data_IF_688973874312
#
_entry.id   IF_688973874312
#
_cell.length_a   1.000
_cell.length_b   1.000
_cell.length_c   1.000
_cell.angle_alpha   90.00
_cell.angle_beta   90.00
_cell.angle_gamma   90.00
#
_symmetry.space_group_name_H-M   'P 1'
#
loop_
_entity.id
_entity.type
_entity.pdbx_description
1 polymer ?
#
# COMPACT_ATOMS: atom_id res chain seq x y z
N UNK A 1 -2.66 13.87 -7.45
CA UNK A 1 -2.82 15.30 -6.74
C UNK A 1 -4.30 15.60 -6.28
N UNK A 2 -4.10 16.67 -5.06
CA UNK A 2 -5.20 17.03 -4.56
C UNK A 2 -5.69 18.02 -5.30
N UNK A 3 -7.09 18.19 -5.86
CA UNK A 3 -7.38 19.51 -7.05
C UNK A 3 -7.32 20.64 -6.32
N UNK A 4 -6.56 21.93 -7.62
CA UNK A 4 -6.28 23.12 -7.96
C UNK A 4 -7.55 24.01 -6.84
N UNK A 5 -8.74 23.31 -6.66
CA UNK A 5 -9.61 23.98 -6.28
C UNK A 5 -10.13 23.75 -4.62
N UNK A 6 -9.02 23.19 -4.39
CA UNK A 6 -8.93 22.49 -2.40
C UNK A 6 -8.40 23.50 -1.81
N UNK A 7 -7.58 24.43 -2.32
CA UNK A 7 -6.93 25.80 -1.47
C UNK A 7 -7.78 26.06 -0.28
N UNK A 8 -8.73 26.49 -0.68
CA UNK A 8 -9.80 26.51 0.92
C UNK A 8 -9.69 26.00 1.68
N UNK A 9 -9.65 24.86 1.84
CA UNK A 9 -9.88 23.64 2.77
C UNK A 9 -8.21 23.25 3.31
N UNK A 10 -6.92 23.57 2.37
CA UNK A 10 -5.76 23.65 2.91
C UNK A 10 -5.38 24.93 3.56
N UNK A 11 -6.22 25.92 3.52
CA UNK A 11 -6.10 27.17 4.50
C UNK A 11 -6.43 27.37 5.98
N UNK A 12 -6.78 25.91 6.51
CA UNK A 12 -7.39 25.74 7.64
C UNK A 12 -6.46 24.80 8.58
N UNK A 13 -6.00 25.45 9.90
CA UNK A 13 -5.27 24.81 10.62
C UNK A 13 -5.35 23.66 10.92
N UNK A 14 -5.09 22.53 10.40
CA UNK A 14 -5.22 21.31 10.38
C UNK A 14 -5.50 20.82 8.91
N UNK A 15 -4.91 20.95 7.95
CA UNK A 15 -4.55 20.71 6.78
C UNK A 15 -3.60 19.37 5.97
N UNK A 16 -2.92 19.04 7.21
CA UNK A 16 -2.43 17.55 6.70
C UNK A 16 -3.06 16.65 7.48
N UNK A 17 -3.69 16.82 8.55
CA UNK A 17 -4.62 15.77 9.53
C UNK A 17 -5.75 15.55 8.06
N UNK A 18 -6.23 16.77 7.92
CA UNK A 18 -7.72 16.55 6.80
C UNK A 18 -7.36 15.60 5.82
N UNK A 19 -5.80 15.82 5.02
CA UNK A 19 -5.51 15.28 3.86
C UNK A 19 -4.68 13.71 3.96
N UNK A 20 -4.59 13.24 5.05
CA UNK A 20 -4.25 11.77 5.41
C UNK A 20 -5.41 11.45 5.62
N UNK A 21 -6.37 11.59 6.08
CA UNK A 21 -8.00 11.32 6.16
C UNK A 21 -8.56 11.14 4.67
N UNK A 22 -8.36 12.18 3.97
CA UNK A 22 -8.88 11.82 2.06
C UNK A 22 -8.26 10.89 1.61
N UNK A 23 -6.91 11.24 2.00
CA UNK A 23 -6.28 9.27 1.07
C UNK A 23 -6.73 8.68 1.64
N UNK A 24 -6.78 7.83 3.03
CA UNK A 24 -7.64 7.06 3.56
C UNK A 24 -9.14 7.17 2.81
N UNK A 25 -9.87 7.49 2.64
CA UNK A 25 -10.72 8.06 2.20
C UNK A 25 -10.52 7.46 0.55
N UNK A 26 -10.16 7.97 -0.27
CA UNK A 26 -9.80 7.82 -1.68
C UNK A 26 -9.38 6.62 -1.74
N UNK A 27 -8.32 6.51 -1.37
CA UNK A 27 -7.73 4.45 -1.15
C UNK A 27 -9.00 3.34 -0.77
N UNK A 28 -9.96 3.29 0.20
CA UNK A 28 -11.29 2.94 0.70
C UNK A 28 -12.51 2.70 -0.55
N UNK A 29 -12.51 4.28 -0.90
CA UNK A 29 -13.59 3.60 -1.82
C UNK A 29 -13.21 3.46 -3.34
N UNK A 30 -11.82 3.77 -3.77
CA UNK A 30 -11.24 3.33 -5.04
C UNK A 30 -10.76 1.64 -4.77
N UNK A 31 -11.21 1.23 -3.96
CA UNK A 31 -11.08 -0.22 -3.60
C UNK A 31 -12.32 -0.68 -3.74
N UNK A 32 -13.78 0.20 -3.05
CA UNK A 32 -14.90 -0.28 -3.29
C UNK A 32 -15.45 -0.54 -5.17
N UNK A 33 -14.64 1.19 -5.70
CA UNK A 33 -14.82 0.80 -6.94
C UNK A 33 -14.63 -0.41 -7.66
N UNK A 34 -13.03 -0.60 -7.22
CA UNK A 34 -12.53 -2.08 -8.34
C UNK A 34 -13.22 -3.14 -7.97
N UNK A 35 -13.78 -3.22 -6.75
CA UNK A 35 -14.42 -4.21 -6.74
C UNK A 35 -15.78 -4.57 -7.07
N UNK A 36 -16.51 -3.61 -7.47
CA UNK A 36 -18.01 -3.18 -8.07
C UNK A 36 -17.33 -3.58 -9.62
N UNK A 37 -16.64 -3.29 -10.21
CA UNK A 37 -16.08 -3.48 -11.39
C UNK A 37 -15.93 -4.59 -11.67
N UNK A 38 -15.00 -5.60 -10.54
CA UNK A 38 -14.74 -7.14 -11.08
C UNK A 38 -16.25 -7.64 -11.06
N UNK A 39 -16.55 -7.12 -10.03
CA UNK A 39 -18.15 -7.77 -10.22
C UNK A 39 -19.28 -8.20 -11.22
N UNK A 40 -18.85 -6.44 -12.18
CA UNK A 40 -19.40 -6.18 -13.05
C UNK A 40 -18.61 -6.88 -14.32
N UNK A 41 -18.00 -7.79 -14.24
CA UNK A 41 -16.71 -8.44 -14.88
C UNK A 41 -15.54 -7.32 -16.00
N UNK A 42 -15.49 -6.19 -15.57
CA UNK A 42 -14.91 -5.27 -16.33
C UNK A 42 -13.12 -5.36 -15.76
N UNK A 43 -13.16 -5.75 -14.57
CA UNK A 43 -11.60 -6.19 -14.32
C UNK A 43 -11.17 -7.46 -14.73
N UNK A 44 -10.28 -7.72 -14.78
CA UNK A 44 -9.43 -9.19 -15.69
C UNK A 44 -8.38 -9.43 -14.59
N UNK A 45 -8.40 -10.53 -14.26
CA UNK A 45 -7.45 -11.43 -13.86
C UNK A 45 -7.65 -11.36 -11.94
N UNK A 46 -6.95 -11.80 -11.55
CA UNK A 46 -6.59 -11.55 -10.05
C UNK A 46 -6.71 -10.33 -9.69
N UNK A 47 -7.38 -9.90 -8.16
CA UNK A 47 -7.37 -8.70 -7.35
C UNK A 47 -7.45 -8.96 -5.58
N UNK A 48 -6.38 -8.40 -5.63
CA UNK A 48 -6.28 -7.70 -3.89
C UNK A 48 -6.52 -7.17 -3.23
N UNK A 49 -7.66 -6.87 -2.52
CA UNK A 49 -8.47 -5.51 -2.67
C UNK A 49 -7.22 -4.33 -0.84
N UNK A 50 -6.87 -3.71 -0.59
CA UNK A 50 -6.37 -2.62 0.43
C UNK A 50 -6.97 -2.61 1.59
N UNK A 51 -8.42 -2.63 1.26
CA UNK A 51 -9.52 -2.52 2.25
C UNK A 51 -9.28 -2.63 3.83
N UNK A 52 -9.11 -1.80 4.48
CA UNK A 52 -8.72 -2.28 6.02
C UNK A 52 -6.93 -2.10 6.29
N UNK A 53 -6.39 -1.69 5.50
CA UNK A 53 -4.99 -1.57 5.81
C UNK A 53 -4.40 -0.19 5.70
N UNK A 54 -5.03 0.74 5.16
CA UNK A 54 -5.27 2.51 4.37
C UNK A 54 -4.10 2.98 5.25
N UNK A 55 -4.24 2.94 6.68
CA UNK A 55 -3.44 3.89 7.41
C UNK A 55 -1.72 3.17 7.54
N UNK A 56 -1.93 2.36 7.02
CA UNK A 56 -0.25 1.76 6.44
C UNK A 56 0.20 2.27 5.36
N UNK A 57 -0.32 2.47 4.72
CA UNK A 57 0.24 3.07 2.95
C UNK A 57 0.31 4.64 3.30
N UNK A 58 -0.78 5.29 3.96
CA UNK A 58 -1.17 6.96 3.97
C UNK A 58 0.17 7.26 4.95
N UNK A 59 0.32 6.53 5.86
CA UNK A 59 1.38 6.91 7.24
C UNK A 59 2.86 6.83 6.82
N UNK A 60 2.99 5.77 5.99
CA UNK A 60 4.62 5.75 5.17
C UNK A 60 4.41 7.15 4.48
N UNK A 61 3.24 6.64 3.47
CA UNK A 61 3.85 7.68 1.93
C UNK A 61 3.48 8.86 2.16
N UNK A 62 3.13 9.54 3.62
CA UNK A 62 3.45 10.99 3.71
C UNK A 62 4.93 11.29 4.33
N UNK A 63 5.26 10.11 5.10
CA UNK A 63 6.64 10.59 5.52
C UNK A 63 7.85 10.28 4.69
N UNK A 64 7.77 9.68 3.53
CA UNK A 64 8.70 9.46 1.93
C UNK A 64 8.39 10.43 1.27
N UNK A 65 10.03 10.55 0.40
CA UNK A 65 10.25 11.66 -0.47
C UNK A 65 10.14 11.33 -1.45
N UNK A 66 10.36 12.06 -2.58
CA UNK A 66 10.54 11.20 -3.91
C UNK A 66 11.65 10.88 -4.23
N UNK A 67 12.54 10.81 -3.77
CA UNK A 67 13.71 10.63 -3.80
C UNK A 67 13.94 8.35 -3.43
N UNK A 68 12.76 8.59 -2.17
CA UNK A 68 12.80 7.07 -1.58
C UNK A 68 12.15 5.78 -2.71
N UNK A 69 12.51 4.83 -2.39
CA UNK A 69 12.08 3.96 -3.35
C UNK A 69 10.86 2.75 -2.11
N UNK A 70 10.09 2.31 -3.38
CA UNK A 70 8.90 0.93 -2.30
C UNK A 70 8.67 0.32 -3.16
N UNK A 71 8.73 -0.70 -2.55
CA UNK A 71 8.04 -1.90 -3.26
C UNK A 71 7.06 -2.50 -2.31
N UNK A 72 6.29 -2.83 -2.95
CA UNK A 72 4.61 -3.19 -2.49
C UNK A 72 4.05 -4.81 -2.89
N UNK A 73 3.46 -5.11 -2.06
CA UNK A 73 2.65 -6.84 -2.48
C UNK A 73 2.01 -6.15 -3.70
N UNK A 74 1.08 -7.64 -4.00
CA UNK A 74 0.15 -7.83 -4.55
C UNK A 74 -1.26 -6.96 -4.14
N UNK A 75 -1.25 -6.55 -3.29
CA UNK A 75 -2.18 -5.43 -2.92
C UNK A 75 -1.63 -4.28 -2.62
N UNK A 76 -1.20 -3.81 -3.83
CA UNK A 76 -0.51 -2.09 -3.52
C UNK A 76 -1.01 -1.21 -4.12
N UNK A 77 -2.22 -1.07 -4.27
CA UNK A 77 -3.06 0.03 -4.77
C UNK A 77 -3.10 0.97 -3.92
N UNK A 78 -3.31 0.73 -2.28
CA UNK A 78 -3.15 1.59 -1.32
C UNK A 78 -1.90 2.53 -1.58
N UNK A 79 -1.18 1.87 -1.86
CA UNK A 79 0.60 2.27 -1.60
C UNK A 79 0.63 2.98 -3.10
N UNK A 80 0.24 2.72 -3.88
CA UNK A 80 0.41 3.42 -5.10
C UNK A 80 -0.46 4.59 -4.98
N UNK A 81 -1.44 4.74 -4.54
CA UNK A 81 -2.01 5.91 -4.43
C UNK A 81 -1.56 6.91 -3.08
N UNK A 82 -1.30 6.33 -2.23
CA UNK A 82 -0.21 7.05 -1.33
C UNK A 82 1.26 7.91 -1.49
N UNK A 83 2.03 7.04 -2.62
CA UNK A 83 3.11 7.55 -3.26
C UNK A 83 2.63 8.96 -4.69
N UNK A 84 1.40 9.02 -4.99
CA UNK A 84 0.79 10.02 -5.58
C UNK A 84 0.36 9.30 -7.31
N UNK A 85 0.55 8.28 -7.14
CA UNK A 85 -0.25 7.62 -8.68
C UNK A 85 -1.45 7.87 -8.50
N UNK A 86 -1.80 8.47 -10.09
CA UNK A 86 -2.93 8.99 -10.12
C UNK A 86 -4.26 7.81 -10.95
N UNK A 87 -5.41 8.33 -9.70
CA UNK A 87 -6.28 7.08 -9.46
C UNK A 87 -7.14 6.78 -10.77
N UNK A 88 -6.92 7.56 -11.96
CA UNK A 88 -7.59 7.47 -13.17
C UNK A 88 -6.53 6.60 -14.20
N UNK A 89 -5.09 6.94 -14.29
CA UNK A 89 -4.37 5.73 -14.81
C UNK A 89 -4.17 4.05 -14.14
N UNK A 90 -4.17 4.31 -12.20
CA UNK A 90 -4.12 3.28 -11.68
C UNK A 90 -5.71 1.99 -12.33
N UNK A 91 -6.64 3.04 -12.11
CA UNK A 91 -8.03 2.48 -12.45
C UNK A 91 -7.87 1.61 -14.21
N UNK A 92 -7.85 2.34 -14.98
CA UNK A 92 -7.45 2.19 -16.17
C UNK A 92 -6.28 0.76 -16.56
N UNK A 93 -5.39 0.96 -15.30
CA UNK A 93 -4.52 -0.51 -15.57
C UNK A 93 -5.10 -1.62 -14.97
N UNK A 94 -6.02 -1.81 -14.07
CA UNK A 94 -6.45 -2.52 -13.26
C UNK A 94 -8.13 -3.10 -14.69
N UNK A 95 -8.32 -2.15 -15.43
CA UNK A 95 -9.19 -2.31 -16.79
C UNK A 95 -8.53 -3.00 -17.73
N UNK A 96 -7.30 -3.03 -18.04
CA UNK A 96 -6.38 -3.43 -19.28
C UNK A 96 -6.56 -2.50 -20.36
N UNK A 97 -6.92 -1.06 -20.04
CA UNK A 97 -6.73 0.29 -21.09
C UNK A 97 -5.58 0.38 -20.88
N UNK A 98 -5.42 1.36 -22.44
CA UNK A 98 -4.13 1.52 -22.50
C UNK A 98 -3.56 2.88 -22.28
N UNK A 99 -4.65 3.60 -21.15
CA UNK A 99 -4.31 4.99 -20.42
C UNK A 99 -3.76 4.30 -19.37
N UNK A 100 -3.50 2.98 -18.88
CA UNK A 100 -3.10 2.41 -17.84
C UNK A 100 -1.51 2.99 -17.16
N UNK A 101 -1.56 2.99 -16.28
CA UNK A 101 0.36 2.87 -15.69
C UNK A 101 1.55 2.51 -16.58
N UNK A 102 0.96 1.02 -16.71
CA UNK A 102 1.77 0.39 -17.56
C UNK A 102 0.85 0.05 -19.01
N UNK A 103 0.11 0.44 -19.31
CA UNK A 103 -0.45 0.44 -20.25
C UNK A 103 -1.75 -0.57 -20.30
N UNK A 104 -1.67 -1.39 -19.32
CA UNK A 104 -3.27 -2.11 -19.27
C UNK A 104 -2.73 -3.24 -19.66
N UNK A 105 -1.61 -3.90 -18.67
CA UNK A 105 -0.68 -4.88 -19.02
C UNK A 105 0.20 -5.48 -18.07
N UNK A 106 0.41 -4.99 -16.82
CA UNK A 106 0.51 -5.02 -15.52
C UNK A 106 -0.63 -5.80 -14.84
N UNK A 107 -2.02 -5.36 -15.19
CA UNK A 107 -2.94 -5.53 -14.17
C UNK A 107 -2.45 -5.29 -12.73
N UNK A 108 -3.74 -6.25 -11.62
CA UNK A 108 -3.68 -5.56 -10.47
C UNK A 108 -2.28 -5.87 -9.42
N UNK A 109 -1.55 -7.14 -9.91
CA UNK A 109 -0.91 -7.58 -9.45
C UNK A 109 1.02 -6.91 -9.16
N UNK A 110 1.18 -6.64 -10.79
CA UNK A 110 2.98 -6.05 -11.18
C UNK A 110 3.09 -4.49 -11.56
N UNK A 111 2.10 -3.87 -11.12
CA UNK A 111 1.82 -2.18 -11.23
C UNK A 111 3.57 -1.84 -10.86
N UNK A 112 3.73 -1.03 -11.89
CA UNK A 112 5.14 -0.29 -11.62
C UNK A 112 5.32 1.13 -12.10
N UNK A 113 5.49 2.15 -10.88
CA UNK A 113 5.56 4.10 -11.06
C UNK A 113 6.83 4.16 -10.43
N UNK A 114 7.67 4.26 -11.61
CA UNK A 114 9.04 4.75 -11.19
C UNK A 114 8.84 6.04 -10.69
N UNK A 115 7.92 6.74 -11.54
CA UNK A 115 7.87 8.15 -11.48
C UNK A 115 7.49 8.77 -9.95
N UNK A 116 6.71 7.83 -9.41
CA UNK A 116 6.14 7.97 -7.63
C UNK A 116 7.28 7.50 -6.91
N UNK A 117 8.34 6.67 -7.44
CA UNK A 117 9.13 5.42 -6.37
C UNK A 117 8.84 4.49 -6.20
N UNK A 118 7.80 3.71 -7.11
CA UNK A 118 6.88 3.01 -6.81
C UNK A 118 7.84 1.60 -7.89
N UNK A 119 8.82 0.94 -7.45
CA UNK A 119 9.38 -0.23 -8.03
C UNK A 119 8.86 -1.16 -8.56
N UNK A 120 8.21 -1.99 -7.67
CA UNK A 120 6.49 -3.19 -8.42
C UNK A 120 5.71 -3.40 -7.04
N UNK A 121 4.62 -3.93 -7.40
CA UNK A 121 4.43 -4.81 -6.78
C UNK A 121 4.17 -5.87 -6.96
N UNK A 122 4.68 -7.25 -6.57
CA UNK A 122 4.75 -8.32 -6.23
C UNK A 122 3.91 -9.15 -6.42
N UNK A 123 3.48 -10.20 -6.89
CA UNK A 123 2.59 -11.50 -7.60
C UNK A 123 3.80 -12.43 -6.32
N UNK A 124 4.70 -12.91 -6.66
CA UNK A 124 5.25 -13.66 -5.80
C UNK A 124 5.90 -13.35 -4.26
N UNK A 125 4.89 -13.74 -3.17
CA UNK A 125 5.43 -13.23 -1.80
C UNK A 125 6.60 -13.34 -1.73
N UNK A 126 6.26 -12.44 -0.74
CA UNK A 126 7.93 -11.43 -0.40
C UNK A 126 9.01 -10.78 -1.42
N UNK A 127 8.52 -11.21 -3.22
CA UNK A 127 9.48 -10.30 -3.64
C UNK A 127 9.67 -9.18 -3.69
N UNK A 128 8.84 -8.21 -2.95
CA UNK A 128 9.13 -6.76 -2.55
C UNK A 128 10.07 -6.63 -1.28
N UNK A 129 10.44 -7.80 -0.97
CA UNK A 129 11.55 -7.71 0.06
C UNK A 129 12.90 -7.69 -0.43
N UNK A 130 12.96 -8.87 -1.65
CA UNK A 130 14.25 -8.75 -2.67
C UNK A 130 14.14 -7.84 -3.07
N UNK A 131 13.27 -7.22 -4.02
CA UNK A 131 13.09 -6.09 -4.62
C UNK A 131 13.75 -4.95 -3.75
N UNK A 132 13.31 -4.41 -2.69
CA UNK A 132 13.68 -3.07 -1.74
C UNK A 132 15.03 -3.32 -1.33
N UNK A 133 15.44 -4.15 -1.07
CA UNK A 133 16.85 -5.11 -0.75
C UNK A 133 17.83 -4.51 -2.06
N UNK A 134 17.43 -4.89 -3.11
CA UNK A 134 18.32 -4.17 -3.90
C UNK A 134 18.34 -2.68 -4.39
N UNK A 135 17.43 -2.39 -4.13
CA UNK A 135 16.91 -0.66 -4.44
C UNK A 135 17.74 -0.09 -3.21
N UNK A 136 18.28 -0.76 -1.83
CA UNK A 136 18.59 -0.26 -0.84
C UNK A 136 20.10 -0.40 -1.26
N UNK A 137 20.80 -1.22 -1.94
CA UNK A 137 22.08 -1.44 -2.32
C UNK A 137 22.27 -0.69 -3.07
N UNK A 138 21.51 0.14 -4.07
CA UNK A 138 21.74 0.96 -4.78
C UNK A 138 21.92 2.54 -4.41
N UNK A 139 20.59 2.92 -3.27
CA UNK A 139 20.73 4.08 -3.02
C UNK A 139 21.87 4.60 -1.24
N UNK A 140 22.77 3.15 -0.82
CA UNK A 140 23.78 3.39 -0.21
C UNK A 140 24.76 5.05 -0.84
N UNK A 141 24.60 6.04 0.41
CA UNK A 141 25.17 6.91 0.38
C UNK A 141 24.46 8.08 -0.23
N UNK A 142 23.20 8.08 -1.11
CA UNK A 142 22.37 9.07 -1.56
C UNK A 142 21.59 9.87 -0.58
N UNK A 143 21.59 9.19 0.75
CA UNK A 143 20.54 10.13 1.36
C UNK A 143 19.54 9.77 1.02
N UNK A 144 18.93 8.55 0.79
CA UNK A 144 17.41 8.08 0.56
C UNK A 144 17.78 6.71 1.11
N UNK A 145 15.78 6.60 1.26
CA UNK A 145 15.61 4.88 1.34
C UNK A 145 14.67 4.11 0.65
N UNK A 146 14.97 2.86 0.88
CA UNK A 146 14.13 1.67 0.73
C UNK A 146 13.09 1.48 1.33
N UNK A 147 11.67 0.98 1.09
CA UNK A 147 11.12 0.28 2.32
C UNK A 147 10.35 -0.83 1.58
N UNK A 148 9.85 -2.28 2.00
CA UNK A 148 9.84 -3.21 1.73
C UNK A 148 8.20 -3.14 2.08
N UNK A 149 6.94 -3.21 1.80
CA UNK A 149 5.85 -3.55 2.22
C UNK A 149 5.76 -5.29 2.17
N UNK A 150 5.50 -6.05 2.84
CA UNK A 150 5.03 -7.36 2.83
C UNK A 150 3.90 -7.95 4.08
N UNK A 151 3.36 -8.76 3.68
CA UNK A 151 2.18 -9.19 4.69
C UNK A 151 3.44 -9.98 5.67
N UNK A 152 2.33 -10.63 6.83
CA UNK A 152 2.95 -11.48 8.15
C UNK A 152 3.31 -12.76 7.21
N UNK A 153 2.64 -13.90 6.35
CA UNK A 153 2.81 -14.83 5.58
C UNK A 153 4.29 -14.76 5.40
N UNK A 154 4.22 -13.85 5.02
CA UNK A 154 5.73 -13.80 4.20
C UNK A 154 7.14 -13.83 5.21
N UNK A 155 6.75 -13.97 6.24
CA UNK A 155 7.65 -13.92 7.09
C UNK A 155 8.25 -15.10 7.38
N UNK A 156 7.85 -16.26 7.17
CA UNK A 156 7.85 -17.73 6.92
C UNK A 156 8.93 -18.40 5.80
N UNK A 157 9.24 -16.95 4.79
CA UNK A 157 10.18 -17.21 3.63
C UNK A 157 10.97 -17.33 3.90
N UNK A 158 12.10 -17.94 3.07
CA UNK A 158 13.34 -17.65 2.92
C UNK A 158 14.15 -16.68 2.59
N UNK A 159 13.84 -16.15 1.40
CA UNK A 159 14.46 -14.49 1.39
C UNK A 159 13.99 -13.16 2.56
N UNK A 160 12.76 -13.71 3.25
CA UNK A 160 12.64 -12.65 4.08
C UNK A 160 13.94 -12.30 5.33
N UNK A 161 14.36 -14.03 5.46
CA UNK A 161 15.54 -14.00 6.27
C UNK A 161 17.33 -13.52 5.51
N UNK A 162 17.53 -14.49 4.47
CA UNK A 162 18.26 -13.78 3.65
C UNK A 162 18.43 -12.41 3.33
N UNK A 163 17.58 -11.34 3.15
CA UNK A 163 17.13 -10.44 2.76
C UNK A 163 17.54 -9.18 4.41
N UNK A 164 17.45 -9.76 5.18
CA UNK A 164 17.45 -8.71 6.53
C UNK A 164 18.80 -9.35 6.91
N UNK A 165 19.30 -10.18 6.43
CA UNK A 165 20.96 -10.55 6.99
C UNK A 165 21.60 -9.52 6.08
N UNK A 166 21.88 -9.71 4.60
CA UNK A 166 21.92 -9.18 3.89
C UNK A 166 22.10 -7.44 3.92
N UNK A 167 20.88 -6.73 4.34
CA UNK A 167 20.71 -5.91 4.43
C UNK A 167 21.61 -5.19 5.63
N UNK A 168 21.56 -6.08 7.09
CA UNK A 168 22.28 -5.76 8.31
C UNK A 168 23.69 -6.02 8.05
N UNK A 169 24.55 -6.70 7.10
CA UNK A 169 25.92 -6.90 7.23
C UNK A 169 26.30 -5.39 6.57
N UNK A 170 25.27 -5.06 4.95
CA UNK A 170 25.84 -3.99 4.16
C UNK A 170 25.29 -2.69 5.40
N UNK A 171 24.50 -2.42 5.97
CA UNK A 171 24.15 -1.39 6.57
C UNK A 171 23.24 -0.68 5.88
N UNK A 172 22.41 -1.45 4.89
CA UNK A 172 21.91 -0.82 4.15
C UNK A 172 20.27 0.04 4.12
N UNK A 173 20.40 1.20 3.73
CA UNK A 173 19.19 2.13 3.83
C UNK A 173 17.81 1.66 3.62
N UNK A 174 17.30 0.75 4.33
CA UNK A 174 16.06 -0.47 4.42
C UNK A 174 15.05 -0.10 5.30
N UNK A 175 13.67 -0.02 5.36
CA UNK A 175 13.02 -0.44 6.28
C UNK A 175 12.32 -1.85 5.80
N UNK A 176 12.10 -2.73 6.91
CA UNK A 176 11.22 -3.69 6.32
C UNK A 176 9.78 -3.32 6.77
N UNK A 177 8.65 -3.26 6.24
CA UNK A 177 7.61 -2.82 6.94
C UNK A 177 6.49 -4.40 6.74
N UNK A 178 6.53 -4.59 7.50
CA UNK A 178 5.45 -5.75 8.00
C UNK A 178 3.72 -5.74 8.25
N UNK A 179 3.17 -5.51 7.04
CA UNK A 179 2.01 -5.24 7.45
C UNK A 179 0.83 -6.32 7.68
N UNK A 180 1.06 -6.37 9.34
CA UNK A 180 0.65 -7.88 9.72
C UNK A 180 -1.41 -7.93 10.18
N UNK A 181 -1.60 -8.81 9.66
CA UNK A 181 -2.96 -8.56 9.42
C UNK A 181 -3.82 -9.89 9.92
N UNK A 182 -3.08 -10.47 10.56
CA UNK A 182 -3.46 -11.89 10.92
C UNK A 182 -3.32 -13.00 10.43
N UNK A 183 -3.13 -13.00 8.68
CA UNK A 183 -3.43 -14.14 8.00
C UNK A 183 -2.45 -14.06 6.58
N UNK A 184 -1.83 -15.32 6.60
CA UNK A 184 -1.24 -15.64 5.03
C UNK A 184 -2.13 -16.23 4.51
N UNK A 185 -3.05 -15.55 3.12
CA UNK A 185 -4.27 -16.18 2.21
C UNK A 185 -5.14 -16.61 3.37
N UNK A 186 -5.54 -17.27 4.05
CA UNK A 186 -6.28 -18.54 4.75
C UNK A 186 -5.97 -18.60 5.85
N UNK A 187 -4.26 -18.82 5.92
CA UNK A 187 -4.21 -19.45 7.52
C UNK A 187 -3.39 -18.74 8.81
N UNK A 188 -4.46 -18.87 9.67
CA UNK A 188 -3.88 -17.56 10.70
C UNK A 188 -2.59 -17.54 11.01
N UNK A 189 -1.91 -16.60 11.43
CA UNK A 189 -0.45 -16.66 11.75
C UNK A 189 -0.20 -17.26 12.52
N UNK A 190 -0.54 -17.52 13.96
CA UNK A 190 -0.23 -18.36 14.57
C UNK A 190 -0.08 -19.44 14.45
N UNK A 191 -0.67 -20.18 13.40
CA UNK A 191 -0.85 -21.76 12.96
C UNK A 191 0.55 -22.08 12.44
N UNK A 192 1.33 -21.43 11.91
CA UNK A 192 2.38 -21.53 11.36
C UNK A 192 3.84 -20.62 11.48
N UNK A 193 3.49 -19.05 12.60
CA UNK A 193 4.38 -18.70 12.76
C UNK A 193 4.93 -18.80 14.28
N UNK A 194 5.72 -19.35 14.56
CA UNK A 194 5.92 -19.59 16.01
C UNK A 194 6.81 -18.56 16.45
N UNK A 195 6.15 -17.62 17.71
CA UNK A 195 6.86 -16.94 17.99
C UNK A 195 6.57 -15.41 17.66
N UNK A 196 6.50 -14.08 18.70
CA UNK A 196 6.28 -12.75 17.93
C UNK A 196 7.23 -12.87 16.73
N UNK A 197 6.61 -11.69 15.49
CA UNK A 197 7.34 -11.71 14.31
C UNK A 197 8.79 -10.59 14.52
N UNK A 198 8.61 -9.60 15.09
CA UNK A 198 9.77 -8.78 15.45
C UNK A 198 10.47 -9.60 15.92
N UNK A 199 10.61 -10.66 16.95
CA UNK A 199 11.60 -11.67 17.34
C UNK A 199 12.63 -12.01 16.26
N UNK A 200 11.93 -12.11 14.84
CA UNK A 200 12.77 -12.60 14.10
C UNK A 200 13.50 -11.73 13.44
N UNK A 201 13.12 -10.40 13.50
CA UNK A 201 14.50 -9.52 12.74
C UNK A 201 15.01 -8.86 14.12
N UNK A 202 14.52 -8.68 15.46
CA UNK A 202 15.45 -9.00 16.59
C UNK A 202 16.85 -9.54 16.84
N UNK A 203 16.53 -11.28 16.57
CA UNK A 203 17.43 -12.19 16.56
C UNK A 203 18.64 -11.64 15.08
N UNK A 204 18.63 -11.26 14.34
CA UNK A 204 19.81 -10.52 13.38
C UNK A 204 19.84 -9.25 13.77
N UNK A 205 19.62 -8.81 14.85
CA UNK A 205 20.03 -7.68 15.36
C UNK A 205 19.81 -6.26 14.36
N UNK A 206 18.63 -6.32 14.19
CA UNK A 206 17.04 -4.76 13.41
C UNK A 206 17.14 -4.35 14.54
N UNK A 207 16.66 -2.93 14.52
CA UNK A 207 15.91 -2.29 15.21
C UNK A 207 14.40 -2.80 14.93
N UNK A 208 13.62 -3.06 16.02
CA UNK A 208 12.22 -3.18 15.90
C UNK A 208 10.84 -2.08 15.95
N UNK A 209 10.24 -2.05 15.51
CA UNK A 209 9.30 -1.53 15.96
C UNK A 209 8.00 -1.71 15.86
N UNK A 210 6.89 -2.19 16.62
CA UNK A 210 5.74 -2.30 16.56
C UNK A 210 4.61 -1.19 16.87
N UNK A 211 3.73 -0.83 15.86
CA UNK A 211 2.80 0.26 15.74
C UNK A 211 1.32 -0.69 15.13
N UNK A 212 0.39 0.45 15.68
CA UNK A 212 -0.42 0.30 15.32
C UNK A 212 -0.90 0.46 14.37
N UNK A 213 -1.00 -0.13 13.33
CA UNK A 213 -1.84 0.08 11.62
C UNK A 213 -3.03 0.39 11.40
N UNK A 214 -3.85 0.76 12.74
CA UNK A 214 -5.07 1.20 11.83
C UNK A 214 -5.14 2.84 12.55
N UNK A 215 -4.42 2.99 13.05
CA UNK A 215 -4.31 4.39 13.63
C UNK A 215 -2.88 5.42 12.39
N UNK A 216 -3.05 6.51 11.67
CA UNK A 216 -2.76 6.80 10.70
C UNK A 216 -1.46 7.45 11.09
N UNK A 217 -1.96 8.47 12.29
CA UNK A 217 -0.74 9.37 12.75
C UNK A 217 0.18 8.37 13.83
N UNK A 218 -0.07 7.45 14.25
CA UNK A 218 0.65 6.19 15.07
C UNK A 218 1.91 6.02 13.69
N UNK A 219 1.23 5.36 12.83
CA UNK A 219 2.38 5.02 11.80
C UNK A 219 2.43 5.65 11.18
N UNK A 220 2.45 7.43 10.78
CA UNK A 220 3.34 8.36 10.47
C UNK A 220 4.47 8.50 11.15
N UNK A 221 4.40 8.59 12.56
CA UNK A 221 5.05 9.17 13.50
C UNK A 221 6.20 7.85 13.48
N UNK A 222 5.52 6.70 13.20
CA UNK A 222 6.71 5.60 13.65
C UNK A 222 7.86 5.36 11.74
N UNK A 223 6.88 6.16 11.03
CA UNK A 223 7.84 6.12 9.67
C UNK A 223 8.80 7.29 9.39
N UNK A 224 7.98 8.24 9.74
CA UNK A 224 9.13 9.96 9.99
C UNK A 224 10.70 9.20 11.30
N UNK A 225 10.15 8.40 12.04
CA UNK A 225 11.46 8.30 13.37
C UNK A 225 12.06 7.02 12.49
N UNK A 226 11.54 6.45 11.93
CA UNK A 226 12.52 5.06 11.50
C UNK A 226 13.09 5.92 9.90
N UNK A 227 12.70 6.09 9.27
CA UNK A 227 13.30 6.89 7.89
C UNK A 227 14.02 7.72 7.77
N UNK A 228 14.22 8.77 9.23
CA UNK A 228 15.62 9.61 9.75
C UNK A 228 16.27 9.16 9.84
N UNK A 229 16.30 7.82 10.82
CA UNK A 229 17.40 7.06 11.54
C UNK A 229 17.81 6.24 10.58
N UNK A 230 17.55 5.62 9.79
CA UNK A 230 17.98 5.02 8.42
C UNK A 230 18.36 5.40 7.52
N UNK A 231 18.08 6.96 6.97
CA UNK A 231 18.23 7.99 6.16
C UNK A 231 19.49 8.47 6.61
N UNK A 232 19.92 8.71 8.00
CA UNK A 232 21.44 8.90 8.94
C UNK A 232 22.34 8.21 8.80
N UNK A 233 21.90 6.68 8.26
CA UNK A 233 22.84 5.79 8.67
C UNK A 233 23.09 4.61 9.65
N UNK A 234 21.46 4.68 10.24
CA UNK A 234 21.40 3.86 11.47
C UNK A 234 21.37 2.35 11.18
N UNK A 235 21.55 2.26 9.94
CA UNK A 235 21.08 0.79 9.25
C UNK A 235 19.54 0.21 8.96
N UNK A 236 19.12 -0.90 9.00
CA UNK A 236 18.31 -1.20 8.46
C UNK A 236 17.30 -1.43 9.64
N UNK A 237 16.29 -1.37 9.45
CA UNK A 237 15.50 -1.36 10.48
C UNK A 237 13.84 -2.28 9.94
N UNK A 238 13.07 -2.69 11.32
CA UNK A 238 12.03 -3.92 10.72
C UNK A 238 10.46 -2.87 11.48
N UNK A 239 9.96 -2.57 10.76
CA UNK A 239 8.18 -2.23 11.77
C UNK A 239 7.64 -3.71 11.43
N UNK A 240 6.91 -3.71 12.26
CA UNK A 240 5.44 -5.00 12.45
C UNK A 240 4.35 -3.57 12.67
N UNK A 241 3.44 -3.43 11.78
CA UNK A 241 2.15 -2.80 11.92
C UNK A 241 0.77 -3.62 11.88
N UNK A 242 0.49 -3.60 12.92
CA UNK A 242 -0.49 -4.57 13.16
C UNK A 242 -2.18 -3.90 12.70
N UNK A 243 -2.96 -4.63 11.35
CA UNK A 243 -3.88 -4.27 11.15
C UNK A 243 -4.75 -5.09 10.61
N UNK A 244 -5.68 -5.00 9.92
CA UNK A 244 -6.62 -6.22 9.15
C UNK A 244 -7.09 -5.49 7.93
N UNK A 245 -7.70 -7.25 7.33
CA UNK A 245 -7.99 -7.17 5.96
C UNK A 245 -9.30 -7.23 5.92
N UNK A 246 -10.20 -6.71 5.68
CA UNK A 246 -11.92 -6.54 5.90
C UNK A 246 -12.58 -7.34 4.74
N UNK A 247 -11.80 -7.42 3.58
CA UNK A 247 -12.10 -8.01 2.35
C UNK A 247 -12.00 -9.84 2.42
N UNK A 248 -12.05 -10.46 1.93
CA UNK A 248 -11.48 -11.91 1.85
C UNK A 248 -9.98 -11.57 0.85
N UNK A 249 -9.60 -12.55 1.08
CA UNK A 249 -7.95 -12.67 0.27
C UNK A 249 -7.91 -12.25 -1.45
N UNK A 250 -8.43 -12.67 -2.30
CA UNK A 250 -8.94 -12.27 -3.55
C UNK A 250 -10.21 -12.00 -3.44
N UNK A 251 -10.25 -11.99 -4.86
CA UNK A 251 -11.76 -10.80 -5.01
C UNK A 251 -13.22 -11.70 -5.03
N UNK A 252 -12.77 -12.88 -4.97
CA UNK A 252 -13.73 -14.23 -4.40
C UNK A 252 -13.86 -14.68 -3.25
N UNK A 253 -12.83 -14.60 -2.51
CA UNK A 253 -12.95 -15.25 -1.01
C UNK A 253 -13.94 -14.76 -0.68
N UNK A 254 -14.83 -15.44 0.22
CA UNK A 254 -15.92 -15.04 1.16
C UNK A 254 -15.32 -14.85 2.69
N UNK A 255 -14.29 -15.34 3.27
CA UNK A 255 -13.17 -15.24 4.44
C UNK A 255 -13.72 -15.77 5.74
N UNK A 256 -14.39 -17.26 4.99
CA UNK A 256 -14.82 -18.31 5.81
C UNK A 256 -14.32 -18.60 6.79
N UNK A 257 -12.81 -18.69 6.88
CA UNK A 257 -11.88 -19.16 7.82
C UNK A 257 -11.66 -18.29 9.30
N UNK A 258 -12.48 -16.83 9.05
CA UNK A 258 -12.15 -15.75 10.11
C UNK A 258 -12.93 -16.52 11.19
N UNK A 259 -12.63 -16.74 12.24
CA UNK A 259 -13.64 -16.82 13.55
C UNK A 259 -14.96 -16.07 13.63
N UNK A 260 -16.30 -16.09 14.06
CA UNK A 260 -17.14 -15.61 14.44
C UNK A 260 -17.14 -14.38 14.92
N UNK A 261 -17.76 -12.89 14.39
CA UNK A 261 -17.10 -11.62 15.33
C UNK A 261 -15.79 -11.12 14.79
N UNK A 262 -14.79 -12.01 14.42
CA UNK A 262 -13.41 -11.40 13.99
C UNK A 262 -13.66 -9.81 13.83
N UNK A 263 -14.14 -10.16 12.73
CA UNK A 263 -13.91 -8.52 11.41
C UNK A 263 -15.22 -7.60 12.37
N UNK A 264 -15.85 -8.02 12.84
CA UNK A 264 -16.65 -7.14 13.30
C UNK A 264 -16.04 -6.25 14.20
N UNK A 265 -15.18 -6.80 15.29
CA UNK A 265 -14.24 -6.22 16.36
C UNK A 265 -13.42 -5.23 15.58
N UNK A 266 -12.67 -5.75 14.27
CA UNK A 266 -11.62 -5.04 13.78
C UNK A 266 -12.01 -4.07 12.77
N UNK A 267 -13.63 -4.10 12.63
CA UNK A 267 -14.68 -2.61 12.27
C UNK A 267 -14.59 -1.57 13.24
N UNK A 268 -14.87 -2.01 14.27
CA UNK A 268 -14.81 -1.14 15.57
C UNK A 268 -13.89 -0.22 15.22
N UNK A 269 -12.38 -0.81 14.71
CA UNK A 269 -11.10 -0.30 15.07
C UNK A 269 -11.23 0.46 13.51
N UNK A 270 -11.86 0.50 12.44
CA UNK A 270 -11.84 1.24 11.60
C UNK A 270 -10.95 2.08 11.17
N UNK A 271 -9.65 2.57 10.38
CA UNK A 271 -8.56 3.50 10.32
C UNK A 271 -9.27 4.62 9.55
N UNK A 272 -10.60 4.49 9.44
CA UNK A 272 -11.13 5.98 8.99
C UNK A 272 -12.20 6.41 9.80
N UNK A 273 -13.07 5.30 10.69
CA UNK A 273 -13.63 5.57 12.05
C UNK A 273 -12.77 6.16 12.86
N UNK A 274 -11.27 5.80 13.66
CA UNK A 274 -9.91 6.14 13.88
C UNK A 274 -10.08 7.25 13.99
N UNK A 275 -9.74 7.59 12.12
CA UNK A 275 -9.43 9.25 12.01
C UNK A 275 -10.62 10.30 12.28
N UNK A 276 -11.97 9.81 11.61
CA UNK A 276 -12.82 10.65 11.93
C UNK A 276 -13.22 11.36 13.21
N UNK A 277 -12.99 10.39 14.47
CA UNK A 277 -12.99 10.39 15.94
C UNK A 277 -12.05 11.27 15.98
N UNK A 278 -10.72 11.40 15.64
CA UNK A 278 -9.94 11.85 15.82
C UNK A 278 -9.39 13.71 15.44
N UNK A 279 -10.41 13.56 14.08
CA UNK A 279 -10.80 14.94 13.57
C UNK A 279 -11.49 15.53 13.86
N UNK A 280 -12.94 15.00 14.74
CA UNK A 280 -13.87 15.18 15.73
C UNK A 280 -13.41 16.17 16.91
N UNK A 281 -12.36 15.56 17.64
CA UNK A 281 -11.87 15.84 18.87
C UNK A 281 -10.41 17.06 19.04
N UNK A 282 -9.92 16.67 17.35
CA UNK A 282 -9.12 17.83 17.36
C UNK A 282 -9.26 19.29 16.76
N UNK A 283 -10.12 19.12 15.38
CA UNK A 283 -9.99 20.46 14.66
C UNK A 283 -11.67 20.54 14.87
N UNK A 284 -12.61 20.06 15.89
CA UNK A 284 -13.81 20.04 15.65
C UNK A 284 -14.76 20.04 14.50
N UNK A 285 -14.32 19.04 13.17
CA UNK A 285 -14.89 18.48 12.10
C UNK A 285 -16.40 18.52 12.75
N UNK A 286 -17.32 19.24 12.12
CA UNK A 286 -18.96 18.73 12.17
C UNK A 286 -19.32 17.29 11.44
N UNK A 287 -20.34 16.95 11.68
CA UNK A 287 -20.71 16.07 10.30
C UNK A 287 -21.14 16.34 8.65
N UNK A 288 -21.28 17.54 8.21
CA UNK A 288 -21.22 18.02 7.55
C UNK A 288 -20.64 18.51 6.60
N UNK A 289 -18.90 18.33 7.30
CA UNK A 289 -17.84 19.03 6.62
C UNK A 289 -17.28 17.42 6.53
N UNK A 290 -17.21 16.98 7.39
CA UNK A 290 -16.92 15.11 7.07
C UNK A 290 -17.44 14.75 6.00
N UNK A 291 -19.07 14.91 5.74
CA UNK A 291 -19.89 14.11 4.84
C UNK A 291 -19.44 14.99 3.65
N UNK A 292 -18.97 16.39 3.82
CA UNK A 292 -18.62 16.83 2.09
C UNK A 292 -17.34 16.26 1.62
N UNK A 293 -16.46 15.85 2.95
CA UNK A 293 -15.11 15.46 2.40
C UNK A 293 -15.36 14.27 1.43
N UNK A 294 -16.29 13.10 2.16
CA UNK A 294 -16.45 12.32 1.66
C UNK A 294 -17.06 12.29 -0.30
N UNK A 295 -18.08 13.47 -0.08
CA UNK A 295 -18.80 13.61 -1.15
C UNK A 295 -17.66 13.89 -2.22
N UNK A 296 -16.64 14.46 -1.83
CA UNK A 296 -15.54 15.55 -2.89
C UNK A 296 -14.75 14.27 -3.18
N UNK A 297 -14.55 13.00 -2.59
CA UNK A 297 -13.58 11.77 -2.67
C UNK A 297 -14.84 10.91 -3.82
N UNK A 298 -15.87 10.83 -3.47
CA UNK A 298 -16.95 10.21 -4.27
C UNK A 298 -17.29 10.74 -5.98
N UNK A 299 -16.81 12.46 -5.81
CA UNK A 299 -17.48 12.77 -7.37
C UNK A 299 -16.16 12.67 -7.73
N UNK A 300 -15.01 12.65 -7.48
CA UNK A 300 -13.79 12.35 -8.23
C UNK A 300 -13.96 10.82 -8.48
N UNK A 301 -14.19 10.01 -7.61
CA UNK A 301 -13.81 8.73 -8.07
C UNK A 301 -14.96 8.01 -9.41
N UNK A 302 -16.36 8.84 -8.91
CA UNK A 302 -16.85 9.10 -10.37
C UNK A 302 -16.88 9.46 -11.93
N UNK A 303 -15.95 10.46 -11.64
CA UNK A 303 -15.24 11.07 -12.91
C UNK A 303 -13.73 9.91 -13.54
N UNK A 304 -12.83 9.62 -12.74
CA UNK A 304 -12.54 8.39 -12.41
C UNK A 304 -12.32 7.57 -13.33
N UNK A 305 -13.73 6.63 -12.91
CA UNK A 305 -14.55 5.15 -13.20
C UNK A 305 -14.78 5.51 -14.75
N UNK A 306 -15.77 6.71 -15.04
CA UNK A 306 -16.57 6.93 -16.12
C UNK A 306 -14.89 7.27 -17.17
N UNK A 307 -13.82 7.86 -16.78
CA UNK A 307 -12.91 8.16 -17.96
C UNK A 307 -12.18 6.83 -18.15
N UNK A 308 -11.47 6.24 -17.07
CA UNK A 308 -11.05 4.80 -17.13
C UNK A 308 -12.05 3.22 -18.05
N UNK A 309 -13.27 3.05 -18.01
CA UNK A 309 -13.83 2.94 -19.02
C UNK A 309 -14.23 3.23 -20.07
N UNK A 310 -13.95 4.23 -20.35
CA UNK A 310 -14.26 4.78 -21.98
C UNK A 310 -12.76 4.91 -22.46
N UNK A 311 -11.79 4.69 -21.78
CA UNK A 311 -10.50 4.45 -22.62
C UNK A 311 -10.62 3.52 -22.87
N UNK A 312 -9.65 3.34 -24.49
CA UNK A 312 -9.50 2.42 -25.10
C UNK A 312 -8.58 1.06 -24.78
N UNK A 313 -8.86 -0.34 -25.23
CA UNK A 313 -7.59 -1.33 -24.95
C UNK A 313 -6.56 -0.77 -25.61
N UNK A 314 -5.50 -1.45 -25.69
CA UNK A 314 -4.27 -1.20 -26.35
C UNK A 314 -4.46 -1.97 -27.45
N UNK A 315 -4.30 -1.69 -28.43
CA UNK A 315 -4.42 -2.00 -30.10
C UNK A 315 -4.08 -3.33 -30.66
N UNK A 316 -2.88 -3.94 -30.11
CA UNK A 316 -2.69 -4.98 -30.42
C UNK A 316 -1.05 -5.53 -29.21
N UNK A 317 -1.03 -6.63 -29.06
CA UNK A 317 0.04 -7.34 -28.14
C UNK A 317 1.38 -7.64 -28.98
N UNK A 318 1.62 -6.65 -29.84
CA UNK A 318 2.49 -6.60 -30.95
C UNK A 318 3.93 -6.12 -30.47
N UNK A 319 4.27 -6.51 -29.39
CA UNK A 319 5.23 -5.83 -28.55
C UNK A 319 6.75 -6.73 -29.45
N UNK A 320 7.27 -5.94 -30.06
CA UNK A 320 8.68 -6.70 -31.32
C UNK A 320 9.83 -7.00 -30.05
N UNK A 321 9.74 -6.97 -29.29
CA UNK A 321 10.21 -7.21 -28.08
C UNK A 321 9.96 -8.68 -27.51
N UNK A 322 8.65 -9.41 -28.08
CA UNK A 322 8.54 -10.49 -27.50
C UNK A 322 8.29 -11.22 -28.91
N UNK A 323 7.78 -10.45 -30.37
CA UNK A 323 8.23 -11.04 -31.75
C UNK A 323 9.09 -12.06 -31.71
N UNK A 324 8.95 -13.40 -31.00
CA UNK A 324 10.16 -14.46 -31.69
C UNK A 324 11.14 -14.34 -32.36
N UNK A 325 11.40 -14.19 -32.69
CA UNK A 325 12.91 -14.02 -34.07
C UNK A 325 12.80 -15.34 -34.66
N UNK A 326 11.81 -15.29 -36.04
CA UNK A 326 11.86 -15.99 -36.94
C UNK A 326 12.98 -16.67 -37.29
N UNK A 327 13.29 -17.89 -36.71
CA UNK A 327 14.67 -18.82 -37.44
C UNK A 327 14.36 -18.82 -39.18
N UNK A 328 15.61 -18.28 -39.54
CA UNK A 328 15.76 -18.18 -40.42
C UNK A 328 16.56 -19.58 -40.68
#
# INVERSE_FOLDING_TARGET
MIPEQDEALAAEDGSLDIGLYMLMLLIRRFEDRVQSLFLRGEVYGTTHLYSGQEAVAVGFGSALTSADRVACTYRGHGHLLARGTEPEALLAELLGRSTGVNGGRAGSMNIVDPDHGVLGCFGIVGGSIAAATGAALALRGSGSVAVAFFGDGATNQAYFFECLNFAKVLGLPIVFVCENNGYGEYTPTEAVTAGPIVARAAAMGLATTEVDGMDVWAVRQAALDVTERVRGGGGPEFIEARTYRFVGHSRSDPGKYRPPGELDQWRERDPLVVAERRLRETHGLEGDQLERISRAVDDELDRVEAAALAAPFPATLDAPEFSTGGSS
#
